data_IF_125051994534
#
_entry.id   IF_125051994534
#
_cell.length_a   1.000
_cell.length_b   1.000
_cell.length_c   1.000
_cell.angle_alpha   90.00
_cell.angle_beta   90.00
_cell.angle_gamma   90.00
#
_symmetry.space_group_name_H-M   'P 1'
#
loop_
_entity.id
_entity.type
_entity.pdbx_description
1 polymer ?
#
# COMPACT_ATOMS: atom_id res chain seq x y z
N UNK A 1 -30.59 -3.60 -11.43
CA UNK A 1 -28.87 -3.63 -11.18
C UNK A 1 -28.46 -4.68 -11.33
N UNK A 2 -28.15 -5.58 -12.05
CA UNK A 2 -27.60 -7.08 -11.66
C UNK A 2 -25.98 -6.38 -12.08
N UNK A 3 -25.50 -6.72 -10.56
CA UNK A 3 -23.97 -7.15 -10.42
C UNK A 3 -23.54 -8.24 -10.85
N UNK A 4 -23.10 -8.28 -12.11
CA UNK A 4 -22.28 -9.40 -12.60
C UNK A 4 -20.62 -9.54 -11.69
N UNK A 5 -21.11 -10.46 -11.09
CA UNK A 5 -19.38 -10.73 -10.02
C UNK A 5 -18.19 -10.63 -10.84
N UNK A 6 -17.19 -9.50 -10.38
CA UNK A 6 -15.96 -10.04 -11.10
C UNK A 6 -15.57 -10.93 -11.25
N UNK A 7 -15.99 -11.36 -12.63
CA UNK A 7 -14.67 -12.61 -13.51
C UNK A 7 -13.34 -12.21 -13.33
N UNK A 8 -12.55 -13.00 -12.31
CA UNK A 8 -10.88 -12.46 -12.62
C UNK A 8 -10.54 -12.42 -11.29
N UNK A 9 -11.39 -12.17 -10.26
CA UNK A 9 -10.67 -11.62 -8.88
C UNK A 9 -10.21 -12.80 -8.10
N UNK A 10 -9.24 -13.82 -8.49
CA UNK A 10 -8.35 -15.24 -8.37
C UNK A 10 -7.41 -14.54 -7.34
N UNK A 11 -7.39 -13.57 -7.54
CA UNK A 11 -5.62 -13.17 -6.62
C UNK A 11 -5.83 -12.75 -5.31
N UNK A 12 -7.34 -11.96 -5.34
CA UNK A 12 -7.32 -11.50 -4.18
C UNK A 12 -8.32 -12.78 -2.98
N UNK A 13 -7.10 -13.03 -2.36
CA UNK A 13 -7.89 -14.69 -1.71
C UNK A 13 -8.94 -14.44 -0.61
N UNK A 14 -8.67 -13.44 0.43
CA UNK A 14 -9.74 -12.28 1.16
C UNK A 14 -9.25 -11.21 1.73
N UNK A 15 -9.69 -9.73 1.18
CA UNK A 15 -9.28 -8.73 1.65
C UNK A 15 -10.99 -8.23 1.99
N UNK A 16 -11.10 -6.82 2.79
CA UNK A 16 -12.07 -6.46 3.24
C UNK A 16 -12.24 -5.04 2.17
N UNK A 17 -11.26 -4.65 2.33
CA UNK A 17 -11.12 -3.79 0.78
C UNK A 17 -10.67 -3.88 -0.52
N UNK A 18 -10.91 -3.89 -1.13
CA UNK A 18 -10.44 -4.27 -2.56
C UNK A 18 -10.28 -2.96 -3.61
N UNK A 19 -9.24 -3.01 -4.23
CA UNK A 19 -9.55 -1.77 -5.51
C UNK A 19 -8.81 -2.69 -6.64
N UNK A 20 -9.56 -3.08 -7.31
CA UNK A 20 -9.44 -3.96 -8.67
C UNK A 20 -9.88 -3.18 -10.01
N UNK A 21 -8.84 -2.86 -10.98
CA UNK A 21 -9.04 -2.59 -12.44
C UNK A 21 -9.98 -1.34 -12.23
N UNK A 22 -9.61 -0.42 -11.14
CA UNK A 22 -10.39 0.86 -10.79
C UNK A 22 -9.76 2.22 -11.34
N UNK A 23 -10.29 2.97 -12.51
CA UNK A 23 -9.62 4.50 -12.34
C UNK A 23 -10.47 5.17 -11.12
N UNK A 24 -9.83 6.01 -10.46
CA UNK A 24 -10.71 7.00 -9.58
C UNK A 24 -10.38 8.88 -10.57
N UNK A 25 -11.21 9.13 -11.04
CA UNK A 25 -11.01 10.34 -11.33
C UNK A 25 -12.25 11.38 -10.61
N UNK A 26 -10.89 12.65 -9.71
CA UNK A 26 -11.58 13.36 -9.40
C UNK A 26 -12.64 13.34 -8.23
N UNK A 27 -12.00 12.17 -7.18
CA UNK A 27 -13.17 11.49 -6.74
C UNK A 27 -11.93 11.20 -4.59
N UNK A 28 -12.72 11.03 -3.97
CA UNK A 28 -11.72 11.06 -2.39
C UNK A 28 -12.82 9.56 -2.03
N UNK A 29 -11.73 8.74 -1.82
CA UNK A 29 -12.02 7.18 -1.11
C UNK A 29 -11.29 7.47 0.34
N UNK A 30 -12.05 7.54 1.31
CA UNK A 30 -11.42 7.70 2.87
C UNK A 30 -12.05 6.54 4.06
N UNK A 31 -10.88 5.90 4.24
CA UNK A 31 -11.84 4.53 4.98
C UNK A 31 -10.69 5.42 6.44
N UNK A 32 -11.26 5.15 8.00
CA UNK A 32 -10.76 5.81 9.00
C UNK A 32 -11.03 4.92 10.07
N UNK A 33 -10.87 4.79 11.16
CA UNK A 33 -10.88 4.44 12.87
C UNK A 33 -12.20 3.32 12.46
N UNK A 34 -11.02 2.33 11.38
CA UNK A 34 -11.64 0.81 11.90
C UNK A 34 -10.63 0.17 11.59
N UNK A 35 -10.68 -0.99 11.97
CA UNK A 35 -9.88 -2.42 11.62
C UNK A 35 -10.61 -3.22 10.47
N UNK A 36 -9.38 -3.56 9.11
CA UNK A 36 -9.46 -4.11 8.28
C UNK A 36 -8.70 -5.67 8.43
N UNK A 37 -9.18 -6.69 8.78
CA UNK A 37 -8.25 -7.83 8.95
C UNK A 37 -8.82 -8.76 7.84
N UNK A 38 -7.76 -9.99 7.87
CA UNK A 38 -7.60 -11.04 6.88
C UNK A 38 -7.05 -12.13 7.67
N UNK A 39 -7.69 -13.17 7.88
CA UNK A 39 -7.20 -14.51 8.66
C UNK A 39 -6.98 -15.52 7.35
N UNK A 40 -7.26 -14.84 6.20
CA UNK A 40 -7.07 -16.38 5.24
C UNK A 40 -5.73 -16.30 4.56
N UNK A 41 -5.10 -17.44 4.46
CA UNK A 41 -3.88 -17.78 4.04
C UNK A 41 -3.48 -17.07 2.46
N UNK A 42 -2.62 -16.25 2.50
CA UNK A 42 -2.57 -15.13 1.30
C UNK A 42 -2.84 -14.07 1.06
N UNK A 43 -3.96 -13.90 2.32
CA UNK A 43 -4.97 -12.72 2.62
C UNK A 43 -4.17 -11.74 2.44
N UNK A 44 -4.92 -10.40 2.71
CA UNK A 44 -4.57 -8.87 3.12
C UNK A 44 -5.76 -8.52 3.76
N UNK A 45 -5.67 -7.37 4.68
CA UNK A 45 -6.38 -6.38 4.88
C UNK A 45 -7.08 -5.13 3.95
N UNK A 46 -6.08 -4.91 2.98
CA UNK A 46 -6.19 -4.23 1.62
C UNK A 46 -5.72 -4.77 -0.03
N UNK A 47 -6.58 -4.92 -0.66
CA UNK A 47 -5.63 -5.48 -1.92
C UNK A 47 -5.91 -4.57 -3.05
N UNK A 48 -4.86 -4.04 -3.66
CA UNK A 48 -5.20 -3.89 -4.98
C UNK A 48 -4.19 -4.45 -6.34
N UNK A 49 -5.43 -4.59 -7.35
CA UNK A 49 -4.93 -5.38 -7.96
C UNK A 49 -5.66 -5.09 -9.61
N UNK A 50 -4.97 -5.72 -10.69
CA UNK A 50 -6.03 -5.34 -11.87
C UNK A 50 -6.07 -4.02 -12.27
N UNK A 51 -4.82 -3.18 -12.39
CA UNK A 51 -4.56 -2.25 -12.40
C UNK A 51 -5.48 -1.19 -11.74
N UNK A 52 -4.60 0.31 -11.48
CA UNK A 52 -5.32 1.43 -10.15
C UNK A 52 -4.84 2.54 -10.01
N UNK A 53 -5.56 3.29 -11.14
CA UNK A 53 -5.29 4.68 -11.73
C UNK A 53 -6.21 5.54 -10.60
N UNK A 54 -5.08 6.44 -10.11
CA UNK A 54 -5.81 7.94 -9.63
C UNK A 54 -5.19 9.09 -10.34
N UNK A 55 -6.45 9.65 -10.89
CA UNK A 55 -6.27 10.66 -11.93
C UNK A 55 -6.98 11.93 -10.57
N UNK A 56 -6.44 12.82 -10.33
CA UNK A 56 -6.71 14.01 -9.27
C UNK A 56 -7.87 13.62 -8.21
N UNK A 57 -7.06 12.14 -7.41
CA UNK A 57 -8.24 11.70 -6.78
C UNK A 57 -7.50 11.69 -5.52
N UNK A 58 -7.97 11.28 -4.36
CA UNK A 58 -7.42 11.00 -3.23
C UNK A 58 -7.82 9.41 -2.38
N UNK A 59 -6.93 8.47 -2.11
CA UNK A 59 -6.92 7.47 -1.00
C UNK A 59 -6.72 7.66 -0.31
N UNK A 60 -7.54 7.59 0.97
CA UNK A 60 -6.69 7.72 2.36
C UNK A 60 -7.29 6.70 3.15
N UNK A 61 -6.22 6.27 4.17
CA UNK A 61 -6.21 5.46 5.31
C UNK A 61 -5.80 5.95 6.51
N UNK A 62 -6.43 6.19 7.40
CA UNK A 62 -6.64 7.00 8.53
C UNK A 62 -6.56 6.68 9.63
N UNK A 63 -5.94 6.48 11.10
CA UNK A 63 -6.24 5.68 12.38
C UNK A 63 -6.99 4.78 12.13
N UNK A 64 -6.61 3.87 11.14
CA UNK A 64 -6.66 2.04 10.29
C UNK A 64 -6.01 1.12 11.24
N UNK A 65 -6.73 0.08 11.83
CA UNK A 65 -5.90 -1.28 12.18
C UNK A 65 -5.78 -2.08 10.65
N UNK A 66 -4.84 -2.29 10.16
CA UNK A 66 -4.33 -3.46 9.59
C UNK A 66 -4.22 -4.67 9.87
N UNK A 67 -4.34 -5.41 9.63
CA UNK A 67 -4.47 -7.27 10.48
C UNK A 67 -4.15 -8.23 9.36
N UNK A 68 -3.36 -8.49 8.92
CA UNK A 68 -3.31 -10.15 8.22
C UNK A 68 -2.46 -11.14 8.75
N UNK A 69 -2.86 -12.20 9.33
CA UNK A 69 -2.46 -13.57 10.10
C UNK A 69 -2.47 -14.77 9.68
N UNK A 70 -2.80 -14.39 8.22
CA UNK A 70 -2.79 -15.99 7.10
C UNK A 70 -1.34 -16.37 7.21
N UNK A 71 -0.53 -17.03 7.68
CA UNK A 71 1.33 -17.34 7.40
C UNK A 71 1.90 -16.08 6.66
N UNK A 72 2.78 -17.03 5.79
CA UNK A 72 4.09 -15.94 5.59
C UNK A 72 3.64 -15.33 4.27
N UNK A 73 2.80 -15.66 4.04
CA UNK A 73 2.07 -14.74 2.80
C UNK A 73 1.86 -13.74 2.29
N UNK A 74 0.83 -13.90 3.90
CA UNK A 74 -0.16 -12.52 4.29
C UNK A 74 0.48 -11.22 4.14
N UNK A 75 -0.49 -10.21 3.62
CA UNK A 75 0.47 -9.19 3.95
C UNK A 75 -0.64 -8.04 4.47
N UNK A 76 -0.79 -6.66 5.03
CA UNK A 76 -1.09 -5.69 5.75
C UNK A 76 -2.04 -4.83 4.34
N UNK A 77 -0.90 -5.24 3.60
CA UNK A 77 -1.68 -4.00 2.55
C UNK A 77 -0.81 -4.59 1.35
N UNK A 78 -1.43 -4.83 0.45
CA UNK A 78 -0.83 -5.89 -1.20
C UNK A 78 -1.16 -5.11 -2.70
N UNK A 79 -0.41 -4.63 -3.57
CA UNK A 79 -0.94 -4.27 -4.67
C UNK A 79 0.13 -5.96 -5.27
N UNK A 80 -0.70 -6.55 -6.24
CA UNK A 80 -0.62 -7.72 -6.73
C UNK A 80 0.79 -7.23 -7.94
N UNK A 81 1.61 -8.12 -7.75
CA UNK A 81 3.17 -7.88 -8.39
C UNK A 81 3.00 -7.33 -9.87
N UNK A 82 2.38 -8.04 -10.69
CA UNK A 82 2.37 -7.39 -11.92
C UNK A 82 1.32 -6.50 -12.35
N UNK A 83 0.30 -5.99 -10.89
CA UNK A 83 -0.64 -4.44 -11.41
C UNK A 83 0.56 -3.23 -11.16
N UNK A 84 -0.35 -2.53 -11.78
CA UNK A 84 0.18 -0.99 -11.42
C UNK A 84 -0.77 -0.52 -10.63
N UNK A 85 0.10 0.29 -9.80
CA UNK A 85 -0.72 1.21 -8.45
C UNK A 85 0.38 2.87 -9.37
N UNK A 86 -0.55 3.27 -10.01
CA UNK A 86 -0.89 4.93 -10.47
C UNK A 86 -1.16 5.83 -9.58
N UNK A 87 -0.19 7.11 -9.55
CA UNK A 87 -1.21 8.26 -9.03
C UNK A 87 -0.63 9.36 -10.31
N UNK A 88 -1.57 10.12 -10.50
CA UNK A 88 -1.10 11.41 -11.63
C UNK A 88 -1.62 12.41 -10.89
N UNK A 89 -1.90 13.59 -11.29
CA UNK A 89 -2.62 15.01 -11.24
C UNK A 89 -2.65 15.50 -9.94
N UNK A 90 -2.04 15.68 -9.14
CA UNK A 90 -2.28 16.14 -7.69
C UNK A 90 -3.03 15.01 -7.22
N UNK A 91 -2.70 13.99 -7.61
CA UNK A 91 -3.33 12.77 -6.47
C UNK A 91 -2.82 12.59 -4.91
N UNK A 92 -3.21 11.68 -4.10
CA UNK A 92 -2.77 11.35 -2.97
C UNK A 92 -3.23 10.07 -2.53
N UNK A 93 -2.34 9.14 -2.30
CA UNK A 93 -2.55 7.64 -1.22
C UNK A 93 -1.93 8.02 -0.03
N UNK A 94 -2.56 7.92 0.86
CA UNK A 94 -2.09 8.60 2.23
C UNK A 94 -2.61 7.15 3.32
N UNK A 95 -1.62 6.90 3.75
CA UNK A 95 -1.68 5.87 4.81
C UNK A 95 -0.88 6.82 6.26
N UNK A 96 -2.24 7.31 6.94
CA UNK A 96 -1.53 8.28 7.95
C UNK A 96 -2.37 7.59 9.46
N UNK A 97 -1.48 7.71 10.48
CA UNK A 97 -1.85 7.00 11.66
C UNK A 97 -2.41 5.79 11.76
N UNK A 98 -2.00 4.72 10.92
CA UNK A 98 -1.77 3.42 10.62
C UNK A 98 -1.52 2.22 11.52
N UNK A 99 -1.54 1.13 12.32
CA UNK A 99 -1.23 0.56 12.78
C UNK A 99 -0.96 -0.99 11.88
N UNK A 100 0.02 -1.85 12.00
CA UNK A 100 -0.15 -2.81 11.46
C UNK A 100 0.61 -3.99 12.21
N UNK A 101 -0.39 -4.75 11.85
CA UNK A 101 0.13 -6.63 12.25
C UNK A 101 -0.14 -7.35 11.34
N UNK A 102 0.91 -8.27 11.09
CA UNK A 102 0.85 -8.89 9.70
C UNK A 102 1.78 -10.10 10.25
N UNK A 103 1.70 -11.35 9.81
CA UNK A 103 2.28 -12.65 9.67
C UNK A 103 3.46 -12.78 8.63
N UNK A 104 3.03 -11.58 7.70
CA UNK A 104 4.18 -12.04 6.72
C UNK A 104 4.60 -10.51 6.57
N UNK A 105 3.90 -10.20 5.04
CA UNK A 105 4.33 -8.52 4.62
C UNK A 105 3.46 -7.41 5.38
N UNK A 106 4.33 -6.57 5.68
CA UNK A 106 3.37 -4.76 5.99
C UNK A 106 2.80 -4.46 4.60
N UNK A 107 3.08 -3.58 3.83
CA UNK A 107 2.27 -2.74 2.69
C UNK A 107 3.83 -2.74 1.71
N UNK A 108 2.78 -4.10 0.37
CA UNK A 108 3.43 -4.55 -0.41
C UNK A 108 3.47 -3.64 -1.42
N UNK A 109 3.81 -2.78 -2.29
CA UNK A 109 3.83 -1.74 -3.53
C UNK A 109 3.86 -2.68 -4.82
N UNK A 110 3.96 -3.67 -4.91
CA UNK A 110 4.29 -4.73 -6.11
C UNK A 110 5.82 -4.45 -7.09
N UNK A 111 5.51 -4.06 -8.10
CA UNK A 111 6.70 -3.56 -9.08
C UNK A 111 6.79 -2.87 -9.87
N UNK A 112 5.26 -2.55 -9.98
CA UNK A 112 4.64 -1.00 -11.29
C UNK A 112 3.99 -0.17 -10.35
N UNK A 113 4.69 0.21 -9.58
CA UNK A 113 4.49 1.77 -8.86
C UNK A 113 4.98 2.79 -9.82
N UNK A 114 3.82 3.87 -10.12
CA UNK A 114 3.89 5.06 -10.95
C UNK A 114 3.29 6.43 -10.28
N UNK A 115 4.39 7.18 -10.14
CA UNK A 115 3.78 8.75 -9.18
C UNK A 115 4.49 9.90 -9.83
N UNK A 116 4.00 10.59 -10.67
CA UNK A 116 3.77 11.79 -10.97
C UNK A 116 3.61 12.67 -10.75
N UNK A 117 3.71 14.49 -10.36
CA UNK A 117 3.25 15.11 -9.74
C UNK A 117 1.81 14.73 -8.69
N UNK A 118 1.93 13.96 -7.75
CA UNK A 118 1.39 12.94 -7.34
C UNK A 118 2.20 12.68 -5.74
N UNK A 119 1.48 12.41 -4.83
CA UNK A 119 2.15 12.01 -3.47
C UNK A 119 1.62 10.47 -2.78
N UNK A 120 2.32 9.77 -2.68
CA UNK A 120 2.29 8.70 -2.20
C UNK A 120 3.14 8.79 -0.55
N UNK A 121 2.12 9.08 0.44
CA UNK A 121 3.43 8.67 1.95
C UNK A 121 2.49 7.82 3.10
N UNK A 122 3.72 7.63 4.19
CA UNK A 122 3.25 6.69 5.01
C UNK A 122 3.63 7.15 6.27
N UNK A 123 2.44 8.01 6.83
CA UNK A 123 2.86 9.00 8.35
C UNK A 123 2.50 8.71 9.42
N UNK A 124 3.24 8.16 10.06
CA UNK A 124 2.50 7.81 11.16
C UNK A 124 2.51 6.15 11.51
N UNK A 125 3.03 5.28 11.19
CA UNK A 125 3.00 4.15 10.26
C UNK A 125 3.54 3.08 11.44
N UNK A 126 2.87 2.69 12.09
CA UNK A 126 3.49 1.25 13.56
C UNK A 126 2.92 0.19 13.28
N UNK A 127 4.47 -0.70 12.80
CA UNK A 127 3.97 -2.16 12.45
C UNK A 127 4.87 -3.07 13.19
N UNK A 128 4.25 -4.16 13.13
CA UNK A 128 4.77 -5.62 13.89
C UNK A 128 4.39 -6.60 12.72
N UNK A 129 6.08 -6.80 11.99
CA UNK A 129 5.99 -7.53 10.92
C UNK A 129 7.01 -8.46 10.34
N UNK A 130 6.86 -9.42 9.96
CA UNK A 130 7.68 -10.67 9.54
C UNK A 130 8.73 -10.27 8.43
N UNK A 131 8.62 -8.84 7.63
CA UNK A 131 9.50 -8.74 6.83
C UNK A 131 9.74 -6.76 6.60
N UNK A 132 10.22 -6.83 5.38
CA UNK A 132 10.12 -5.15 5.67
C UNK A 132 8.68 -4.74 5.50
N UNK A 133 8.41 -3.31 6.57
CA UNK A 133 7.00 -2.63 6.83
C UNK A 133 6.58 -2.22 5.25
N UNK A 134 7.02 -1.39 4.71
CA UNK A 134 6.56 -0.63 3.16
C UNK A 134 7.95 -1.87 2.41
N UNK A 135 7.26 -2.39 1.37
CA UNK A 135 8.16 -2.76 0.00
C UNK A 135 8.21 -2.47 -0.82
N UNK A 136 8.97 -2.06 -2.13
CA UNK A 136 8.29 -1.95 -3.15
C UNK A 136 9.59 -2.23 -4.23
N UNK A 137 9.12 -2.89 -5.42
CA UNK A 137 9.67 -3.73 -5.61
C UNK A 137 10.18 -3.20 -7.35
N UNK A 138 9.57 -2.12 -7.64
CA UNK A 138 9.83 -1.52 -9.25
C UNK A 138 8.91 -0.77 -9.37
N UNK A 139 8.90 0.13 -10.33
CA UNK A 139 8.80 1.59 -11.09
C UNK A 139 9.03 2.68 -10.61
N UNK A 140 8.58 3.70 -10.91
CA UNK A 140 8.88 5.02 -11.12
C UNK A 140 8.38 6.28 -10.29
N UNK A 141 9.24 6.67 -9.47
CA UNK A 141 9.21 8.16 -8.48
C UNK A 141 9.64 9.15 -10.43
N UNK A 142 8.13 9.76 -10.66
CA UNK A 142 8.50 10.26 -11.93
C UNK A 142 8.50 11.93 -11.36
N UNK A 143 8.67 12.87 -12.45
CA UNK A 143 8.43 14.26 -12.19
C UNK A 143 7.32 14.74 -11.65
N UNK A 144 8.11 15.74 -10.52
CA UNK A 144 7.05 16.79 -9.31
C UNK A 144 6.01 15.01 -8.28
N UNK A 145 6.50 13.81 -8.48
CA UNK A 145 6.34 12.92 -8.16
C UNK A 145 6.82 12.62 -6.32
N UNK A 146 5.96 12.37 -5.43
CA UNK A 146 7.19 11.86 -3.70
C UNK A 146 6.15 10.82 -3.61
N UNK A 147 7.71 10.19 -2.76
CA UNK A 147 7.01 8.95 -1.94
C UNK A 147 8.27 9.54 -0.60
N UNK A 148 6.76 9.35 0.32
CA UNK A 148 6.91 9.98 1.91
C UNK A 148 6.99 8.94 3.21
N UNK A 149 8.42 8.51 3.52
CA UNK A 149 8.01 7.89 5.25
C UNK A 149 8.37 8.90 5.80
N UNK A 150 7.29 8.84 6.82
CA UNK A 150 7.36 10.05 8.25
C UNK A 150 7.34 9.27 9.13
N UNK A 151 7.71 8.95 10.49
CA UNK A 151 7.12 8.58 11.53
C UNK A 151 6.76 6.67 10.82
N UNK A 152 7.52 6.26 10.83
CA UNK A 152 7.42 5.03 10.47
C UNK A 152 8.41 3.99 11.20
N UNK A 153 7.45 3.45 12.20
CA UNK A 153 8.18 2.26 13.02
C UNK A 153 8.30 0.76 12.57
N UNK A 154 8.74 0.05 12.91
CA UNK A 154 9.00 -1.38 12.30
C UNK A 154 9.31 -2.52 13.75
N UNK A 155 8.78 -3.04 13.93
CA UNK A 155 8.81 -3.85 14.65
C UNK A 155 9.34 -5.53 14.30
N UNK A 156 10.22 -6.36 14.49
CA UNK A 156 10.31 -7.78 14.17
C UNK A 156 11.35 -8.34 13.80
N UNK A 157 11.99 -9.75 14.17
CA UNK A 157 13.41 -10.47 14.14
C UNK A 157 13.85 -9.92 12.46
N UNK A 158 13.17 -9.94 11.68
CA UNK A 158 12.90 -9.58 10.21
C UNK A 158 13.03 -7.68 9.47
N UNK A 159 12.94 -7.05 10.59
CA UNK A 159 12.12 -6.15 10.26
C UNK A 159 13.09 -4.59 9.72
N UNK A 160 12.32 -4.01 8.66
CA UNK A 160 13.36 -2.91 8.15
C UNK A 160 11.74 -1.94 7.38
N UNK A 161 12.22 -1.06 8.00
CA UNK A 161 11.14 0.70 7.55
C UNK A 161 11.05 0.05 6.48
N UNK A 162 11.65 0.23 5.47
CA UNK A 162 11.37 0.58 3.71
C UNK A 162 12.55 -0.89 3.30
N UNK A 163 12.05 -1.77 2.26
CA UNK A 163 13.08 -1.93 0.87
C UNK A 163 12.50 -1.65 -0.31
N UNK A 164 12.63 -0.20 -0.99
CA UNK A 164 12.45 -0.34 -2.40
C UNK A 164 13.15 -0.33 -3.44
N UNK A 165 13.71 -1.84 -3.72
CA UNK A 165 14.74 -2.06 -4.92
C UNK A 165 13.80 -2.15 -6.03
N UNK A 166 14.58 -1.21 -6.93
CA UNK A 166 14.09 -1.45 -8.78
C UNK A 166 13.17 0.00 -9.00
N UNK A 167 13.02 1.17 -7.57
CA UNK A 167 12.31 1.94 -8.07
C UNK A 167 13.29 2.70 -8.84
N UNK A 168 12.79 3.97 -9.76
CA UNK A 168 13.65 4.57 -10.46
C UNK A 168 12.94 6.08 -9.57
N UNK A 169 13.99 6.77 -9.66
CA UNK A 169 13.33 8.24 -9.71
C UNK A 169 14.10 9.37 -11.15
N UNK A 170 12.86 9.96 -11.68
CA UNK A 170 12.77 10.63 -12.68
C UNK A 170 12.28 11.75 -13.04
N UNK A 171 13.08 12.82 -11.89
CA UNK A 171 12.75 13.52 -11.38
C UNK A 171 11.26 14.01 -10.21
N UNK A 172 11.79 12.88 -9.43
CA UNK A 172 10.73 12.52 -8.36
C UNK A 172 11.30 12.85 -7.22
N UNK A 173 11.20 12.67 -5.44
CA UNK A 173 11.71 12.23 -4.52
C UNK A 173 11.56 11.27 -3.77
N UNK A 174 12.26 10.64 -3.17
CA UNK A 174 11.78 9.92 -1.76
C UNK A 174 12.46 10.55 -0.88
N UNK A 175 11.66 10.71 0.63
CA UNK A 175 11.85 11.30 1.74
C UNK A 175 11.54 10.20 3.06
N UNK A 176 12.77 9.99 4.00
CA UNK A 176 12.60 9.00 4.83
C UNK A 176 12.67 9.71 6.04
N UNK A 177 12.39 9.94 6.84
CA UNK A 177 12.35 10.91 8.45
C UNK A 177 11.64 10.34 9.39
N UNK A 178 12.47 10.40 10.54
CA UNK A 178 11.82 10.05 11.52
C UNK A 178 11.73 8.33 11.44
N UNK A 179 12.25 7.75 11.01
CA UNK A 179 11.82 6.17 10.98
C UNK A 179 13.09 5.24 11.84
N UNK A 180 11.88 4.28 12.37
CA UNK A 180 13.25 3.45 13.10
C UNK A 180 12.55 1.92 12.70
N UNK A 181 13.68 1.24 12.69
CA UNK A 181 13.28 -0.39 13.00
C UNK A 181 14.12 -1.02 13.91
N UNK A 182 13.26 -2.15 14.67
CA UNK A 182 13.82 -2.48 15.85
C UNK A 182 13.92 -3.89 15.68
N UNK A 183 14.64 -5.03 15.54
CA UNK A 183 14.85 -6.67 15.11
C UNK A 183 15.44 -7.19 16.41
#
# INVERSE_FOLDING_TARGET
>A
MHYSQLSGLTDAVASPLVLHATSMLQTQLRVSNTVLRSSQAGGSAVYVGGDVDLLSSAVVLDGVLLEASGGPTASAMRVASASRLSLRSHSVLSVTNVSVVSSGGGIVLGERLAVSGSVLRFVGVDGSVASSLVRCDGGTVDADGWLELRDVWAVGEASSVASLSGVTLSGGAVSIARCVATG
#
